data_IF_969918136694
#
_entry.id   IF_969918136694
#
_cell.length_a   1.000
_cell.length_b   1.000
_cell.length_c   1.000
_cell.angle_alpha   90.00
_cell.angle_beta   90.00
_cell.angle_gamma   90.00
#
_symmetry.space_group_name_H-M   'P 1'
#
loop_
_entity.id
_entity.type
_entity.pdbx_description
1 polymer ?
#
# COMPACT_ATOMS: atom_id res chain seq x y z
N UNK A 1 13.20 7.34 4.02
CA UNK A 1 12.02 8.64 4.24
C UNK A 1 10.58 7.52 4.36
N UNK A 2 10.04 7.47 5.26
CA UNK A 2 8.85 6.97 5.05
C UNK A 2 7.58 7.52 4.85
N UNK A 3 6.43 7.29 3.71
CA UNK A 3 5.09 8.51 3.18
C UNK A 3 4.25 7.36 3.74
N UNK A 4 3.09 8.22 4.08
CA UNK A 4 1.77 7.41 4.52
C UNK A 4 0.96 8.25 3.02
N UNK A 5 0.28 7.09 2.69
CA UNK A 5 -0.63 7.32 1.67
C UNK A 5 -2.07 6.73 2.53
N UNK A 6 -3.41 7.75 2.84
CA UNK A 6 -4.50 7.30 3.16
C UNK A 6 -5.47 6.87 1.90
N UNK A 7 -5.56 5.55 1.82
CA UNK A 7 -6.44 5.15 0.63
C UNK A 7 -7.65 4.34 1.44
N UNK A 8 -8.05 5.14 2.49
CA UNK A 8 -9.29 4.40 2.99
C UNK A 8 -10.37 5.31 2.41
N UNK A 9 -11.79 4.10 1.95
CA UNK A 9 -12.58 4.31 1.51
C UNK A 9 -12.71 4.08 0.43
N UNK A 10 -11.56 3.59 -0.42
CA UNK A 10 -11.27 3.24 -1.37
C UNK A 10 -11.46 1.99 -1.79
N UNK A 11 -12.16 1.50 -3.12
CA UNK A 11 -12.70 0.44 -3.28
C UNK A 11 -11.21 -0.21 -4.73
N UNK A 12 -10.80 -1.40 -4.21
CA UNK A 12 -10.16 -2.24 -5.40
C UNK A 12 -10.54 -1.53 -6.76
N UNK A 13 -9.37 -1.07 -7.84
CA UNK A 13 -8.40 -1.03 -7.68
C UNK A 13 -7.69 0.23 -7.52
N UNK A 14 -8.02 1.05 -6.90
CA UNK A 14 -7.83 2.57 -6.59
C UNK A 14 -6.62 2.49 -5.27
N UNK A 15 -6.48 1.54 -4.76
CA UNK A 15 -5.33 1.98 -3.48
C UNK A 15 -4.00 1.43 -4.59
N UNK A 16 -4.55 0.51 -5.25
CA UNK A 16 -3.10 0.07 -6.03
C UNK A 16 -2.47 1.29 -6.83
N UNK A 17 -3.71 2.10 -7.77
CA UNK A 17 -3.44 3.18 -8.65
C UNK A 17 -2.75 4.29 -7.79
N UNK A 18 -3.26 4.41 -6.61
CA UNK A 18 -2.43 5.73 -6.01
C UNK A 18 -1.01 5.57 -5.52
N UNK A 19 -1.13 3.80 -4.62
CA UNK A 19 -0.31 3.84 -4.56
C UNK A 19 1.02 3.60 -5.84
N UNK A 20 0.84 3.14 -6.69
CA UNK A 20 1.99 2.96 -7.79
C UNK A 20 2.02 4.63 -8.46
N UNK A 21 0.99 5.52 -8.14
CA UNK A 21 1.53 6.92 -8.30
C UNK A 21 2.34 7.65 -7.33
N UNK A 22 2.14 7.00 -5.88
CA UNK A 22 2.96 7.72 -4.78
C UNK A 22 4.14 7.44 -5.08
N UNK A 23 4.77 5.57 -5.30
CA UNK A 23 5.91 5.48 -5.33
C UNK A 23 6.66 5.54 -6.44
N UNK A 24 6.17 6.67 -7.70
CA UNK A 24 7.04 7.10 -8.79
C UNK A 24 7.91 8.46 -8.45
N UNK A 25 7.39 8.71 -7.12
CA UNK A 25 7.60 10.21 -6.71
C UNK A 25 8.53 9.79 -5.62
N UNK A 26 8.79 8.56 -5.11
CA UNK A 26 9.52 8.02 -3.80
C UNK A 26 11.02 8.00 -4.63
N UNK A 27 12.21 8.10 -3.45
CA UNK A 27 13.39 6.99 -3.54
C UNK A 27 13.24 5.62 -3.99
N UNK A 28 14.26 4.68 -4.37
CA UNK A 28 14.82 3.70 -3.97
C UNK A 28 14.88 3.71 -2.36
N UNK A 29 15.10 4.49 -1.58
CA UNK A 29 15.54 4.23 0.08
C UNK A 29 14.25 4.31 0.74
N UNK A 30 13.66 4.72 0.00
CA UNK A 30 11.76 5.77 0.80
C UNK A 30 10.72 3.72 1.00
N UNK A 31 9.90 4.08 1.85
CA UNK A 31 9.02 3.28 2.10
C UNK A 31 7.97 3.98 2.09
N UNK A 32 6.46 3.40 1.13
CA UNK A 32 5.22 3.77 1.33
C UNK A 32 4.50 3.10 1.92
N UNK A 33 4.12 3.44 2.95
CA UNK A 33 2.65 2.64 3.86
C UNK A 33 1.41 3.44 3.31
N UNK A 34 0.18 2.39 2.86
CA UNK A 34 -0.65 2.60 2.18
C UNK A 34 -1.77 1.94 3.62
N UNK A 35 -2.22 2.97 4.01
CA UNK A 35 -3.61 2.28 4.56
C UNK A 35 -5.06 2.49 4.03
N UNK A 36 -5.31 1.24 3.59
CA UNK A 36 -6.65 0.73 3.12
C UNK A 36 -8.01 0.13 3.93
N UNK A 37 -9.26 0.66 3.65
CA UNK A 37 -10.39 -0.14 4.45
C UNK A 37 -11.02 -1.68 3.49
N UNK A 38 -10.73 -1.71 2.42
CA UNK A 38 -11.19 -2.61 1.17
C UNK A 38 -10.00 -3.82 1.73
N UNK A 39 -10.98 -4.82 2.22
CA UNK A 39 -10.77 -6.08 2.15
C UNK A 39 -9.78 -6.99 1.34
N UNK A 40 -10.16 -6.40 -0.19
CA UNK A 40 -9.64 -7.30 -1.08
C UNK A 40 -8.14 -6.47 -1.68
N UNK A 41 -7.84 -5.54 -0.78
CA UNK A 41 -6.33 -4.92 -1.23
C UNK A 41 -5.34 -5.70 -0.77
N UNK A 42 -5.43 -6.93 0.02
CA UNK A 42 -4.20 -7.31 1.09
C UNK A 42 -4.10 -8.29 -0.29
N UNK A 43 -4.89 -9.04 -0.79
CA UNK A 43 -4.61 -10.09 -2.22
C UNK A 43 -4.04 -9.40 -3.69
N UNK A 44 -4.62 -8.29 -3.35
CA UNK A 44 -4.86 -7.34 -4.80
C UNK A 44 -2.66 -6.76 -4.85
N UNK A 45 -2.82 -6.63 -3.54
CA UNK A 45 -1.54 -5.68 -3.49
C UNK A 45 -0.25 -6.67 -3.38
N UNK A 46 -0.64 -8.25 -2.84
CA UNK A 46 0.29 -9.02 -3.26
C UNK A 46 0.45 -9.29 -5.04
N UNK A 47 -0.29 -9.56 -5.29
CA UNK A 47 -0.39 -9.94 -6.91
C UNK A 47 -0.07 -9.12 -7.38
N UNK A 48 -0.05 -7.41 -7.29
CA UNK A 48 0.62 -6.52 -7.79
C UNK A 48 2.06 -6.05 -7.95
N UNK A 49 2.80 -6.37 -6.84
CA UNK A 49 4.16 -6.46 -6.72
C UNK A 49 4.90 -7.80 -6.49
N UNK A 50 3.91 -8.97 -6.74
CA UNK A 50 4.79 -10.15 -7.36
C UNK A 50 4.87 -10.14 -9.13
N UNK A 51 4.18 -9.46 -9.39
CA UNK A 51 3.55 -8.95 -11.10
C UNK A 51 4.66 -7.86 -11.39
N UNK A 52 5.13 -7.05 -10.31
CA UNK A 52 5.88 -6.02 -10.70
C UNK A 52 7.38 -5.68 -9.95
N UNK A 53 8.00 -6.49 -10.35
CA UNK A 53 9.87 -6.56 -9.81
C UNK A 53 10.40 -5.09 -9.76
N UNK A 54 9.77 -4.01 -9.58
CA UNK A 54 10.81 -3.14 -9.44
C UNK A 54 9.64 -2.55 -7.73
N UNK A 55 8.85 -3.29 -7.28
CA UNK A 55 7.99 -2.83 -6.39
C UNK A 55 8.11 -3.57 -5.26
N UNK A 56 8.64 -3.79 -4.44
CA UNK A 56 8.83 -4.83 -2.90
C UNK A 56 7.56 -4.54 -1.61
N UNK A 57 7.05 -5.47 -1.89
CA UNK A 57 6.04 -5.62 -0.69
C UNK A 57 6.75 -5.98 0.78
N UNK A 58 6.88 -4.90 1.59
CA UNK A 58 7.82 -5.53 2.74
C UNK A 58 7.04 -6.12 3.70
N UNK A 59 5.86 -5.61 3.68
CA UNK A 59 4.84 -6.38 4.89
C UNK A 59 3.54 -6.11 4.92
N UNK A 60 2.91 -7.06 5.18
CA UNK A 60 1.41 -6.20 5.39
C UNK A 60 0.60 -5.98 7.16
N UNK A 61 -0.39 -5.29 7.53
CA UNK A 61 -0.44 -5.86 8.54
C UNK A 61 -1.93 -5.36 8.40
N UNK A 62 -3.04 -5.27 9.77
CA UNK A 62 -4.11 -5.22 9.75
C UNK A 62 -4.15 -4.43 11.21
N UNK A 63 -5.06 -3.61 11.62
CA UNK A 63 -4.76 -2.65 12.69
C UNK A 63 -6.53 -1.78 12.62
N UNK A 64 -7.04 -1.36 14.07
CA UNK A 64 -8.06 -0.67 14.16
C UNK A 64 -7.39 0.82 14.13
N UNK A 65 -8.49 1.51 13.14
CA UNK A 65 -8.78 3.09 13.36
C UNK A 65 -9.26 3.45 14.34
N UNK A 66 -9.24 4.78 14.53
CA UNK A 66 -10.03 5.12 16.38
C UNK A 66 -11.12 5.19 16.12
N UNK A 67 -12.36 4.91 15.15
CA UNK A 67 -13.64 5.22 14.69
C UNK A 67 -13.88 3.16 14.96
N UNK A 68 -12.54 2.25 15.65
CA UNK A 68 -13.27 0.91 15.15
C UNK A 68 -12.87 -0.17 14.70
N UNK A 69 -12.92 0.53 13.51
CA UNK A 69 -12.63 0.23 11.81
C UNK A 69 -11.55 -0.75 11.40
N UNK A 70 -11.81 -1.32 11.27
CA UNK A 70 -10.51 -2.49 10.50
C UNK A 70 -10.19 -1.81 9.58
N UNK A 71 -8.34 -1.38 9.33
CA UNK A 71 -7.74 -0.79 8.45
C UNK A 71 -6.94 -2.28 8.07
N UNK A 72 -6.21 -2.05 6.56
CA UNK A 72 -4.90 -2.76 6.31
C UNK A 72 -3.84 -2.04 5.99
N UNK A 73 -2.92 -2.49 6.28
CA UNK A 73 -1.43 -1.62 6.23
C UNK A 73 -0.45 -2.03 5.33
N UNK A 74 -0.05 -1.85 4.11
CA UNK A 74 0.50 -2.49 3.24
C UNK A 74 1.99 -1.61 3.32
N UNK A 75 2.87 -1.66 3.36
CA UNK A 75 4.44 -1.29 3.71
C UNK A 75 5.01 -1.89 2.06
N UNK A 76 5.67 -0.96 1.54
CA UNK A 76 5.67 -1.05 0.07
C UNK A 76 7.47 -0.31 -0.20
N UNK A 77 8.09 -0.68 -0.92
CA UNK A 77 9.20 0.03 -1.55
C UNK A 77 9.56 0.22 -2.83
N UNK A 78 10.28 0.98 -3.51
CA UNK A 78 11.02 0.57 -4.20
C UNK A 78 12.39 0.26 -4.67
N UNK A 79 12.24 -0.44 -6.06
CA UNK A 79 13.48 -1.30 -5.58
C UNK A 79 14.79 -0.60 -6.91
N UNK A 80 13.93 0.15 -7.35
CA UNK A 80 14.89 0.66 -8.40
C UNK A 80 14.38 2.58 -8.80
#
# INVERSE_FOLDING_TARGET
>A
MEKTLDARGLKCPMPIAKAKKELESLGAADVLKVLATDKGSVLDMQGWAKANKRINLIRQETETDESGREIYVHYLARLS
#
